data_IF_353979085471
#
_entry.id   IF_353979085471
#
_cell.length_a   1.000
_cell.length_b   1.000
_cell.length_c   1.000
_cell.angle_alpha   90.00
_cell.angle_beta   90.00
_cell.angle_gamma   90.00
#
_symmetry.space_group_name_H-M   'P 1'
#
loop_
_entity.id
_entity.type
_entity.pdbx_description
1 polymer ?
#
# COMPACT_ATOMS: atom_id res chain seq x y z
N UNK A 1 -30.88 42.94 -4.40
CA UNK A 1 -31.41 42.18 -5.39
C UNK A 1 -29.94 41.32 -5.75
N UNK A 2 -29.70 40.33 -5.67
CA UNK A 2 -28.69 39.70 -5.50
C UNK A 2 -29.55 38.06 -5.86
N UNK A 3 -29.77 38.27 -7.10
CA UNK A 3 -29.61 36.46 -8.09
C UNK A 3 -29.62 35.44 -7.56
N UNK A 4 -30.08 34.61 -6.80
CA UNK A 4 -29.75 32.77 -6.51
C UNK A 4 -29.45 32.33 -7.53
N UNK A 5 -28.35 31.92 -7.88
CA UNK A 5 -27.83 31.01 -9.14
C UNK A 5 -28.06 29.34 -8.92
N UNK A 6 -29.50 29.24 -9.46
CA UNK A 6 -29.96 27.96 -9.30
C UNK A 6 -28.97 27.10 -9.94
N UNK A 7 -27.73 26.11 -9.49
CA UNK A 7 -26.96 25.06 -9.93
C UNK A 7 -27.96 24.15 -10.83
N UNK A 8 -27.60 23.68 -11.26
CA UNK A 8 -27.68 22.59 -12.77
C UNK A 8 -27.91 21.42 -12.08
N UNK A 9 -29.23 20.64 -11.53
CA UNK A 9 -29.12 19.28 -10.87
C UNK A 9 -28.24 18.38 -12.09
N UNK A 10 -27.03 18.32 -11.37
CA UNK A 10 -27.06 16.78 -11.57
C UNK A 10 -27.88 15.67 -11.50
N UNK A 11 -28.55 14.54 -12.57
CA UNK A 11 -29.39 13.76 -12.09
C UNK A 11 -28.26 12.96 -11.16
N UNK A 12 -29.51 11.94 -9.80
CA UNK A 12 -28.68 11.27 -8.98
C UNK A 12 -27.61 10.34 -9.19
N UNK A 13 -27.43 9.98 -10.84
CA UNK A 13 -26.59 8.82 -11.57
C UNK A 13 -25.42 9.64 -11.88
N UNK A 14 -25.34 10.86 -12.09
CA UNK A 14 -24.08 11.71 -13.05
C UNK A 14 -22.78 11.23 -12.41
N UNK A 15 -22.93 11.88 -10.80
CA UNK A 15 -21.98 10.99 -9.92
C UNK A 15 -21.18 9.70 -10.31
N UNK A 16 -22.42 8.86 -10.38
CA UNK A 16 -21.76 7.26 -10.24
C UNK A 16 -21.29 7.08 -11.39
N UNK A 17 -21.82 7.49 -12.78
CA UNK A 17 -21.22 7.31 -13.91
C UNK A 17 -19.77 7.35 -14.33
N UNK A 18 -19.52 8.64 -13.79
CA UNK A 18 -17.89 9.46 -13.70
C UNK A 18 -17.36 8.86 -12.65
N UNK A 19 -17.60 8.01 -11.22
CA UNK A 19 -16.99 7.10 -10.20
C UNK A 19 -16.65 5.66 -10.63
N UNK A 20 -17.93 5.31 -11.92
CA UNK A 20 -18.10 3.62 -12.66
C UNK A 20 -16.63 3.19 -12.67
N UNK A 21 -15.83 3.86 -13.48
CA UNK A 21 -14.75 3.03 -14.45
C UNK A 21 -13.56 3.04 -13.32
N UNK A 22 -13.18 3.99 -12.16
CA UNK A 22 -12.56 4.01 -10.94
C UNK A 22 -12.63 3.12 -10.13
N UNK A 23 -14.27 2.92 -9.59
CA UNK A 23 -14.64 1.30 -8.78
C UNK A 23 -14.29 -0.01 -9.20
N UNK A 24 -14.57 0.11 -10.67
CA UNK A 24 -14.56 -0.96 -11.49
C UNK A 24 -13.16 -1.55 -11.46
N UNK A 25 -11.94 -0.09 -11.70
CA UNK A 25 -10.54 -0.94 -12.05
C UNK A 25 -10.17 -1.30 -10.13
N UNK A 26 -10.61 -0.98 -9.20
CA UNK A 26 -10.27 -0.87 -7.74
C UNK A 26 -10.57 -2.37 -7.39
N UNK A 27 -12.00 -2.80 -7.96
CA UNK A 27 -12.63 -4.19 -7.73
C UNK A 27 -11.59 -5.02 -8.66
N UNK A 28 -11.31 -5.12 -9.70
CA UNK A 28 -10.68 -5.88 -10.59
C UNK A 28 -9.33 -5.87 -10.38
N UNK A 29 -8.10 -4.88 -10.04
CA UNK A 29 -6.87 -4.72 -9.63
C UNK A 29 -6.76 -4.92 -8.40
N UNK A 30 -7.92 -4.84 -7.31
CA UNK A 30 -7.32 -4.65 -6.05
C UNK A 30 -8.39 -5.75 -5.50
N UNK A 31 -9.67 -6.30 -5.46
CA UNK A 31 -10.30 -6.43 -4.42
C UNK A 31 -10.38 -8.51 -4.79
N UNK A 32 -10.31 -8.27 -6.49
CA UNK A 32 -10.38 -9.43 -7.30
C UNK A 32 -8.90 -10.27 -6.83
N UNK A 33 -7.79 -10.51 -6.70
CA UNK A 33 -6.56 -10.72 -7.05
C UNK A 33 -6.37 -11.09 -4.97
N UNK A 34 -7.20 -10.20 -3.80
CA UNK A 34 -6.95 -10.37 -2.82
C UNK A 34 -8.23 -11.99 -2.82
N UNK A 35 -9.08 -11.61 -3.12
CA UNK A 35 -10.27 -12.89 -3.26
C UNK A 35 -9.84 -14.14 -3.93
N UNK A 36 -9.41 -14.25 -4.84
CA UNK A 36 -8.30 -15.20 -5.47
C UNK A 36 -7.24 -15.86 -4.13
N UNK A 37 -6.38 -14.93 -3.43
CA UNK A 37 -5.29 -14.89 -2.61
C UNK A 37 -6.00 -15.73 -1.88
N UNK A 38 -7.11 -15.27 -1.02
CA UNK A 38 -7.96 -16.05 -0.13
C UNK A 38 -8.10 -17.40 -0.33
N UNK A 39 -8.97 -17.37 -1.57
CA UNK A 39 -9.50 -18.83 -1.92
C UNK A 39 -8.20 -20.03 -1.83
N UNK A 40 -6.87 -19.25 -2.36
CA UNK A 40 -6.02 -20.31 -2.81
C UNK A 40 -5.44 -20.52 -1.20
N UNK A 41 -5.61 -19.73 -0.09
CA UNK A 41 -4.94 -19.92 0.58
C UNK A 41 -5.42 -21.25 1.49
N UNK A 42 -6.92 -21.33 1.93
CA UNK A 42 -7.44 -22.56 2.06
C UNK A 42 -6.95 -23.72 0.78
N UNK A 43 -6.17 -23.47 0.49
CA UNK A 43 -6.08 -24.41 -1.05
C UNK A 43 -4.79 -25.36 -0.85
N UNK A 44 -4.28 -26.28 -1.27
CA UNK A 44 -2.32 -26.58 -1.41
C UNK A 44 -2.26 -26.05 -3.07
N UNK A 45 -1.96 -25.05 -2.91
CA UNK A 45 -1.60 -24.37 -4.10
C UNK A 45 0.09 -24.83 -4.79
N UNK A 46 0.46 -25.73 -4.98
CA UNK A 46 1.70 -26.05 -4.95
C UNK A 46 2.27 -25.84 -6.76
N UNK A 47 2.48 -24.86 -7.15
CA UNK A 47 2.73 -24.63 -8.77
C UNK A 47 4.01 -25.25 -9.38
N UNK A 48 4.75 -26.07 -8.39
CA UNK A 48 5.76 -26.74 -8.71
C UNK A 48 5.56 -28.30 -8.96
N UNK A 49 4.17 -28.62 -8.46
CA UNK A 49 3.53 -29.96 -8.28
C UNK A 49 1.94 -29.83 -9.07
N UNK A 50 1.82 -29.16 -10.08
CA UNK A 50 0.46 -29.11 -10.55
C UNK A 50 -0.23 -30.64 -10.59
N UNK A 51 0.53 -31.80 -10.90
CA UNK A 51 -0.36 -32.91 -10.87
C UNK A 51 -0.85 -33.61 -9.53
N UNK A 52 -0.57 -33.19 -8.53
CA UNK A 52 -1.52 -33.18 -6.77
C UNK A 52 -2.61 -32.68 -7.23
N UNK A 53 -3.20 -31.81 -7.96
CA UNK A 53 -4.44 -31.35 -7.51
C UNK A 53 -4.17 -29.84 -6.79
N UNK A 54 -5.33 -29.28 -6.99
CA UNK A 54 -5.42 -28.14 -5.53
C UNK A 54 -6.19 -28.73 -4.51
N UNK A 55 -6.03 -29.15 -3.61
CA UNK A 55 -6.86 -29.89 -2.96
C UNK A 55 -7.38 -28.76 -2.12
N UNK A 56 -8.70 -29.05 -1.35
CA UNK A 56 -8.80 -28.16 -0.26
C UNK A 56 -8.98 -28.62 0.87
N UNK A 57 -7.55 -27.87 1.44
CA UNK A 57 -7.13 -28.57 2.99
C UNK A 57 -7.51 -27.47 4.24
N UNK A 58 -8.46 -26.76 4.41
CA UNK A 58 -8.97 -25.90 4.81
C UNK A 58 -8.00 -25.17 5.65
N UNK A 59 -7.53 -25.35 6.82
CA UNK A 59 -7.02 -24.43 7.85
C UNK A 59 -5.43 -25.07 7.91
N UNK A 60 -5.19 -26.36 7.35
CA UNK A 60 -4.03 -26.53 7.31
C UNK A 60 -2.11 -25.91 7.19
N UNK A 61 -2.84 -25.23 6.18
CA UNK A 61 -1.82 -24.00 5.36
C UNK A 61 -1.48 -23.00 6.50
N UNK A 62 -2.93 -22.74 7.73
CA UNK A 62 -2.12 -21.63 8.60
C UNK A 62 -1.54 -22.71 9.87
N UNK A 63 -1.92 -23.74 10.22
CA UNK A 63 -1.73 -24.25 11.07
C UNK A 63 0.17 -24.63 11.06
N UNK A 64 -0.16 -25.36 9.60
CA UNK A 64 1.89 -25.01 9.42
C UNK A 64 2.19 -23.94 9.86
N UNK A 65 1.96 -22.49 8.90
CA UNK A 65 3.18 -21.38 9.28
C UNK A 65 3.00 -20.86 10.90
N UNK A 66 1.58 -21.26 11.23
CA UNK A 66 1.74 -21.00 13.19
C UNK A 66 2.77 -21.69 13.61
N UNK A 67 2.74 -23.01 13.61
CA UNK A 67 3.76 -23.65 14.15
C UNK A 67 5.16 -23.73 13.79
N UNK A 68 5.71 -23.24 12.49
CA UNK A 68 6.74 -22.71 12.28
C UNK A 68 7.68 -21.75 12.76
N UNK A 69 8.87 -22.03 13.81
CA UNK A 69 9.67 -21.25 14.44
C UNK A 69 10.11 -20.53 13.41
N UNK A 70 10.82 -20.52 12.46
CA UNK A 70 11.15 -19.26 11.22
C UNK A 70 10.24 -18.75 10.72
N UNK A 71 9.19 -18.46 10.81
CA UNK A 71 7.93 -17.99 11.13
C UNK A 71 7.64 -16.73 11.99
N UNK A 72 8.29 -17.27 13.06
CA UNK A 72 7.90 -16.16 14.34
C UNK A 72 9.03 -15.58 14.63
N UNK A 73 10.56 -16.19 14.17
CA UNK A 73 11.49 -15.34 14.01
C UNK A 73 11.46 -14.07 13.27
N UNK A 74 11.69 -14.39 11.68
CA UNK A 74 11.02 -14.03 10.67
C UNK A 74 9.53 -12.55 11.21
N UNK A 75 8.74 -12.91 11.78
CA UNK A 75 7.83 -11.75 12.37
C UNK A 75 8.31 -11.12 12.85
N UNK A 76 9.46 -11.56 14.21
CA UNK A 76 9.79 -10.23 15.31
C UNK A 76 10.98 -9.62 14.49
N UNK A 77 11.46 -10.12 13.28
CA UNK A 77 12.66 -9.22 12.98
C UNK A 77 12.44 -7.91 12.42
N UNK A 78 10.69 -8.52 11.44
CA UNK A 78 10.03 -7.23 10.67
C UNK A 78 9.47 -6.48 11.86
N UNK A 79 8.80 -7.02 12.60
CA UNK A 79 8.20 -5.91 13.85
C UNK A 79 9.39 -5.55 14.45
N UNK A 80 10.50 -5.99 15.08
CA UNK A 80 11.22 -4.92 15.46
C UNK A 80 11.94 -3.76 14.54
N UNK A 81 12.44 -4.38 13.21
CA UNK A 81 12.51 -3.36 12.28
C UNK A 81 11.64 -2.02 12.43
N UNK A 82 10.42 -2.38 12.01
CA UNK A 82 8.99 -1.53 12.03
C UNK A 82 8.91 -0.74 13.49
N UNK A 83 9.76 -1.41 14.71
CA UNK A 83 8.92 -0.54 15.50
C UNK A 83 9.88 0.58 15.51
N UNK A 84 11.75 0.19 15.12
CA UNK A 84 12.81 1.41 15.46
C UNK A 84 12.54 2.07 14.03
N UNK A 85 12.22 1.83 13.35
CA UNK A 85 12.72 2.63 11.95
C UNK A 85 11.36 3.51 11.63
N UNK A 86 10.41 3.31 12.24
CA UNK A 86 8.88 4.03 11.73
C UNK A 86 9.15 5.66 12.72
N UNK A 87 9.54 5.17 14.44
CA UNK A 87 10.09 5.96 14.94
C UNK A 87 11.13 7.21 14.59
N UNK A 88 11.77 6.44 14.61
CA UNK A 88 13.27 7.08 13.89
C UNK A 88 12.37 7.82 12.36
N UNK A 89 11.97 7.33 11.58
CA UNK A 89 11.50 8.46 10.32
C UNK A 89 10.71 9.13 10.62
N UNK A 90 9.77 9.35 12.03
CA UNK A 90 8.82 10.02 12.33
C UNK A 90 9.35 11.18 12.76
N UNK A 91 10.61 11.06 14.07
CA UNK A 91 11.42 11.85 14.75
C UNK A 91 12.46 12.43 13.82
N UNK A 92 12.97 11.83 12.73
CA UNK A 92 13.78 12.49 11.61
C UNK A 92 13.18 13.53 10.78
N UNK A 93 11.75 13.32 10.20
CA UNK A 93 11.15 14.08 9.12
C UNK A 93 10.12 15.27 10.41
N UNK A 94 9.76 15.36 11.27
CA UNK A 94 10.01 16.27 11.92
C UNK A 94 10.67 17.06 12.58
N UNK A 95 11.95 16.43 12.92
CA UNK A 95 13.11 17.48 12.98
C UNK A 95 13.36 18.49 12.09
N UNK A 96 13.46 17.75 10.80
CA UNK A 96 13.31 18.67 10.04
C UNK A 96 12.18 19.62 9.20
N UNK A 97 11.46 18.93 9.72
CA UNK A 97 10.31 20.08 9.20
C UNK A 97 10.05 21.05 9.91
N UNK A 98 10.50 21.05 11.31
CA UNK A 98 10.88 22.09 12.77
C UNK A 98 11.52 22.76 11.64
N UNK A 99 13.07 22.37 11.70
CA UNK A 99 13.98 23.19 11.39
C UNK A 99 13.68 24.01 9.74
N UNK A 100 12.94 23.86 9.70
CA UNK A 100 12.97 24.38 8.06
C UNK A 100 11.54 25.10 8.23
N UNK A 101 10.77 25.29 9.11
CA UNK A 101 9.49 26.42 9.77
C UNK A 101 10.18 27.39 9.60
N UNK A 102 11.71 28.15 10.21
CA UNK A 102 12.20 29.00 10.50
C UNK A 102 12.45 29.77 9.26
N UNK A 103 11.57 31.27 9.27
CA UNK A 103 11.94 32.11 8.11
C UNK A 103 13.12 32.77 8.10
N UNK A 104 13.61 32.44 6.66
CA UNK A 104 14.73 32.48 6.32
C UNK A 104 15.76 31.40 5.75
N UNK A 105 15.26 30.22 5.48
CA UNK A 105 16.33 29.10 5.38
C UNK A 105 15.35 28.46 3.72
N UNK A 106 15.17 29.45 3.16
CA UNK A 106 14.62 29.29 1.99
C UNK A 106 15.20 28.41 0.89
N UNK A 107 16.46 28.13 0.67
CA UNK A 107 17.20 27.69 -0.21
C UNK A 107 17.32 26.30 0.64
N UNK A 108 17.53 25.98 2.19
CA UNK A 108 17.43 24.42 2.73
C UNK A 108 16.81 24.11 2.37
N UNK A 109 15.36 24.69 2.71
CA UNK A 109 14.06 24.02 2.37
C UNK A 109 14.02 23.40 1.19
N UNK A 110 14.09 23.41 0.19
CA UNK A 110 14.46 23.32 -1.12
C UNK A 110 14.99 21.85 -1.45
N UNK A 111 16.46 22.05 -1.06
CA UNK A 111 17.46 21.24 -1.19
C UNK A 111 16.96 19.78 -0.40
N UNK A 112 16.28 20.03 0.83
CA UNK A 112 15.80 18.85 1.63
C UNK A 112 14.65 18.44 1.27
N UNK A 113 14.00 18.92 0.93
CA UNK A 113 12.70 18.62 -0.07
C UNK A 113 12.83 18.03 -1.48
N UNK A 114 13.64 18.14 -2.17
CA UNK A 114 14.16 17.37 -3.13
C UNK A 114 15.34 16.45 -2.93
N UNK A 115 15.95 16.48 -1.94
CA UNK A 115 16.66 15.32 -1.41
C UNK A 115 15.71 13.78 -0.72
N UNK A 116 14.53 14.45 -0.26
CA UNK A 116 13.72 13.63 0.05
C UNK A 116 12.63 13.29 -0.64
N UNK A 117 12.27 13.45 -1.78
CA UNK A 117 11.46 13.46 -3.27
C UNK A 117 11.90 12.11 -4.03
N UNK A 118 13.38 12.42 -4.34
CA UNK A 118 14.57 12.10 -5.18
C UNK A 118 14.37 10.58 -4.82
N UNK A 119 14.63 10.16 -3.40
CA UNK A 119 14.61 8.63 -3.68
C UNK A 119 13.48 7.69 -3.70
N UNK A 120 12.47 8.64 -3.31
CA UNK A 120 11.23 7.82 -3.91
C UNK A 120 10.76 7.67 -4.88
N UNK A 121 11.25 8.64 -6.38
CA UNK A 121 11.01 8.31 -7.63
C UNK A 121 11.85 7.45 -7.89
N UNK A 122 13.05 7.40 -7.64
CA UNK A 122 14.42 6.15 -7.55
C UNK A 122 13.74 4.99 -7.09
N UNK A 123 12.82 4.36 -6.39
CA UNK A 123 12.04 3.81 -5.41
C UNK A 123 11.26 3.08 -6.50
N UNK A 124 10.48 3.53 -7.24
CA UNK A 124 9.32 2.95 -8.13
C UNK A 124 10.25 2.82 -9.20
N UNK A 125 11.35 3.69 -9.87
CA UNK A 125 11.72 3.32 -11.23
C UNK A 125 12.59 2.42 -11.27
N UNK A 126 13.65 1.69 -9.74
CA UNK A 126 14.24 0.43 -9.59
C UNK A 126 13.34 -0.75 -9.44
N UNK A 127 12.06 -0.64 -8.73
CA UNK A 127 11.34 -1.78 -8.65
C UNK A 127 10.33 -2.11 -10.07
N UNK A 128 10.48 -1.06 -11.29
CA UNK A 128 9.79 -1.14 -12.78
C UNK A 128 11.40 -1.60 -13.32
N UNK A 129 12.77 -1.83 -13.23
CA UNK A 129 13.23 -2.35 -13.62
C UNK A 129 13.90 -3.61 -13.38
N UNK A 130 13.83 -3.86 -12.50
CA UNK A 130 13.56 -5.65 -11.67
C UNK A 130 12.58 -6.32 -11.53
N UNK A 131 11.52 -5.75 -12.42
CA UNK A 131 9.67 -6.10 -12.83
C UNK A 131 10.36 -7.32 -14.39
#
# INVERSE_FOLDING_TARGET
>A
MAAARTNPGYGRWAPAWFLAPAVLALLIIGIYPTLFAIVTSFRQYNITRPRDGFPFVGFDNYANVLSDQTFWQTLGRTGFFFLCVIPAEIALGLSIALLLHRPGLTFLRTVARVSLVVPLATTYAVVGLIG
#
